data_IF_192418279568
#
_entry.id   IF_192418279568
#
_cell.length_a   1.000
_cell.length_b   1.000
_cell.length_c   1.000
_cell.angle_alpha   90.00
_cell.angle_beta   90.00
_cell.angle_gamma   90.00
#
_symmetry.space_group_name_H-M   'P 1'
#
loop_
_entity.id
_entity.type
_entity.pdbx_description
1 polymer ?
#
# COMPACT_ATOMS: atom_id res chain seq x y z
N UNK A 1 20.84 34.39 84.92
CA UNK A 1 20.13 33.34 83.87
C UNK A 1 19.45 33.28 82.63
N UNK A 2 20.28 32.25 82.10
CA UNK A 2 20.37 32.02 80.70
C UNK A 2 19.41 31.43 80.15
N UNK A 3 18.36 31.50 78.62
CA UNK A 3 17.49 31.04 78.06
C UNK A 3 17.90 30.70 77.07
N UNK A 4 18.31 29.63 76.56
CA UNK A 4 18.80 29.39 75.25
C UNK A 4 17.52 28.80 74.28
N UNK A 5 17.20 29.75 73.08
CA UNK A 5 16.49 29.86 71.81
C UNK A 5 17.02 28.76 70.91
N UNK A 6 16.56 27.63 70.74
CA UNK A 6 16.74 26.73 69.67
C UNK A 6 16.05 26.62 68.52
N UNK A 7 16.67 27.56 67.53
CA UNK A 7 16.12 27.70 65.86
C UNK A 7 16.08 26.21 65.56
N UNK A 8 14.96 25.89 64.55
CA UNK A 8 14.25 24.94 63.86
C UNK A 8 14.72 25.46 62.31
N UNK A 9 15.41 24.61 61.83
CA UNK A 9 15.43 24.94 60.52
C UNK A 9 14.35 23.75 59.69
N UNK A 10 13.47 24.81 58.32
CA UNK A 10 12.35 23.62 58.08
C UNK A 10 12.67 23.43 56.69
N UNK A 11 13.24 22.61 56.67
CA UNK A 11 13.91 21.54 55.08
C UNK A 11 12.50 21.67 54.21
N UNK A 12 12.73 22.52 53.37
CA UNK A 12 11.19 22.51 52.33
C UNK A 12 12.19 21.53 50.95
N UNK A 13 11.13 20.31 51.19
CA UNK A 13 10.73 19.64 49.92
C UNK A 13 10.75 19.85 48.70
N UNK A 14 11.49 19.64 47.82
CA UNK A 14 11.30 20.30 46.64
C UNK A 14 10.33 18.75 45.63
N UNK A 15 9.23 19.57 45.39
CA UNK A 15 8.65 18.26 44.36
C UNK A 15 9.21 18.20 42.91
N UNK A 16 9.25 17.28 42.53
CA UNK A 16 9.84 17.29 41.21
C UNK A 16 8.94 17.34 39.84
N UNK A 17 8.92 18.84 39.19
CA UNK A 17 8.56 19.10 38.20
C UNK A 17 8.27 18.19 37.55
N UNK A 18 6.59 17.93 37.07
CA UNK A 18 5.74 17.46 36.02
C UNK A 18 6.53 16.81 34.92
N UNK A 19 6.94 15.66 34.52
CA UNK A 19 7.04 14.98 33.05
C UNK A 19 6.02 15.88 32.12
N UNK A 20 6.52 16.50 31.11
CA UNK A 20 5.54 17.01 30.15
C UNK A 20 5.12 15.94 29.24
N UNK A 21 3.80 15.63 29.22
CA UNK A 21 3.44 14.32 28.50
C UNK A 21 3.60 14.89 27.37
N UNK A 22 4.18 13.69 26.74
CA UNK A 22 4.61 14.28 25.22
C UNK A 22 3.19 14.09 24.58
N UNK A 23 2.93 15.11 23.55
CA UNK A 23 1.57 15.07 22.93
C UNK A 23 1.82 14.57 21.49
N UNK A 24 1.16 13.62 21.66
CA UNK A 24 0.81 12.46 20.44
C UNK A 24 0.74 13.26 19.28
N UNK A 25 1.22 13.47 18.43
CA UNK A 25 0.95 14.00 16.97
C UNK A 25 -0.06 13.19 16.79
N UNK A 26 -1.28 13.92 15.90
CA UNK A 26 -2.40 12.71 15.81
C UNK A 26 -1.31 12.03 14.52
N UNK A 27 -1.93 11.02 14.34
CA UNK A 27 -1.73 9.95 13.37
C UNK A 27 -2.20 10.69 11.78
N UNK A 28 -1.41 11.12 10.56
CA UNK A 28 -1.49 11.47 9.82
C UNK A 28 -2.76 10.67 9.06
N UNK A 29 -3.75 11.24 8.45
CA UNK A 29 -5.10 10.51 7.55
C UNK A 29 -4.38 9.42 7.00
N UNK A 30 -4.81 8.38 6.71
CA UNK A 30 -4.75 7.11 5.72
C UNK A 30 -5.40 8.07 4.28
N UNK A 31 -4.33 7.90 3.58
CA UNK A 31 -3.65 7.82 1.57
C UNK A 31 -5.04 6.81 1.39
N UNK A 32 -5.47 7.52 -0.23
CA UNK A 32 -6.38 6.72 -1.05
C UNK A 32 -5.50 6.24 -2.13
N UNK A 33 -5.40 5.06 -2.41
CA UNK A 33 -4.88 4.84 -3.83
C UNK A 33 -5.78 4.62 -5.07
N UNK A 34 -5.22 4.95 -6.28
CA UNK A 34 -5.87 4.86 -7.10
C UNK A 34 -4.86 3.41 -7.69
N UNK A 35 -5.56 2.23 -8.11
CA UNK A 35 -4.71 0.98 -8.43
C UNK A 35 -5.23 0.73 -9.88
N UNK A 36 -4.13 1.17 -10.57
CA UNK A 36 -4.37 0.54 -12.33
C UNK A 36 -3.99 -0.55 -12.76
N UNK A 37 -4.62 -1.46 -13.76
CA UNK A 37 -4.19 -2.62 -14.42
C UNK A 37 -4.56 -2.77 -16.01
N UNK A 38 -3.28 -2.22 -16.58
CA UNK A 38 -3.10 -2.53 -17.95
C UNK A 38 -3.23 -3.67 -18.59
N UNK A 39 -3.98 -3.94 -19.30
CA UNK A 39 -3.45 -5.71 -20.13
C UNK A 39 -3.71 -5.08 -21.54
N UNK A 40 -2.12 -5.69 -21.54
CA UNK A 40 -1.59 -4.73 -23.01
C UNK A 40 -1.32 -6.49 -23.97
N UNK A 41 -1.31 -6.37 -25.60
CA UNK A 41 -0.66 -7.22 -26.23
C UNK A 41 0.78 -6.80 -26.48
N UNK A 42 1.58 -8.34 -26.81
CA UNK A 42 2.79 -8.79 -27.39
C UNK A 42 2.81 -7.27 -28.57
N UNK A 43 4.16 -6.85 -28.61
CA UNK A 43 4.15 -5.84 -29.83
C UNK A 43 4.70 -4.75 -29.35
N UNK A 44 4.27 -3.46 -29.52
CA UNK A 44 4.65 -2.13 -29.42
C UNK A 44 3.70 -1.77 -28.06
N UNK A 45 2.80 -2.47 -27.84
CA UNK A 45 2.27 -1.58 -26.46
C UNK A 45 3.01 -1.83 -25.22
N UNK A 46 3.87 -2.48 -24.79
CA UNK A 46 4.22 -2.46 -23.87
C UNK A 46 5.69 -1.16 -23.68
N UNK A 47 6.61 -1.22 -24.70
CA UNK A 47 7.53 -0.06 -24.76
C UNK A 47 6.52 1.19 -24.84
N UNK A 48 5.57 1.66 -25.40
CA UNK A 48 4.65 2.65 -25.41
C UNK A 48 4.32 2.95 -24.25
N UNK A 49 3.59 2.04 -23.63
CA UNK A 49 3.13 2.38 -21.91
C UNK A 49 4.23 2.73 -21.32
N UNK A 50 5.40 2.06 -21.16
CA UNK A 50 6.81 2.06 -20.36
C UNK A 50 7.14 3.49 -20.86
N UNK A 51 7.05 3.91 -21.81
CA UNK A 51 7.90 5.58 -22.59
C UNK A 51 7.17 6.51 -21.89
N UNK A 52 6.06 5.97 -21.94
CA UNK A 52 4.66 7.31 -21.64
C UNK A 52 4.71 7.19 -19.89
N UNK A 53 4.53 6.12 -18.95
CA UNK A 53 5.18 6.35 -18.08
C UNK A 53 5.92 6.92 -17.59
N UNK A 54 6.85 6.77 -17.71
CA UNK A 54 8.35 7.34 -17.72
C UNK A 54 8.88 8.60 -18.31
N UNK A 55 8.19 9.06 -19.10
CA UNK A 55 8.35 10.52 -19.95
C UNK A 55 7.17 11.21 -19.87
N UNK A 56 6.21 10.59 -19.15
CA UNK A 56 4.93 11.36 -18.79
C UNK A 56 4.50 12.05 -17.84
N UNK A 57 3.74 10.12 -17.76
CA UNK A 57 2.86 10.13 -16.49
C UNK A 57 4.05 10.22 -15.12
N UNK A 58 4.59 9.71 -15.07
CA UNK A 58 5.14 9.92 -13.57
C UNK A 58 5.95 11.24 -13.06
N UNK A 59 6.75 11.87 -14.33
CA UNK A 59 7.19 13.10 -13.51
C UNK A 59 5.81 14.41 -13.55
N UNK A 60 4.67 14.12 -14.42
CA UNK A 60 3.44 14.91 -14.33
C UNK A 60 2.70 14.28 -12.26
N UNK A 61 2.61 13.26 -12.31
CA UNK A 61 2.01 12.55 -11.17
C UNK A 61 2.73 13.57 -9.50
N UNK A 62 4.18 13.18 -10.26
CA UNK A 62 5.27 13.80 -8.85
C UNK A 62 4.78 15.06 -8.60
N UNK A 63 4.67 16.30 -9.98
CA UNK A 63 4.48 17.64 -9.86
C UNK A 63 3.35 17.88 -9.06
N UNK A 64 1.92 17.21 -9.12
CA UNK A 64 1.25 17.17 -8.55
C UNK A 64 0.69 16.22 -7.42
N UNK A 65 1.85 16.09 -6.64
CA UNK A 65 2.46 15.53 -5.22
C UNK A 65 1.89 13.75 -5.10
N UNK A 66 1.45 13.22 -6.03
CA UNK A 66 1.38 11.94 -5.90
C UNK A 66 2.99 11.18 -6.36
N UNK A 67 3.09 10.64 -4.67
CA UNK A 67 4.44 10.16 -4.58
C UNK A 67 4.51 9.57 -3.31
N UNK A 68 5.32 8.10 -3.24
CA UNK A 68 5.84 7.11 -4.37
C UNK A 68 5.10 6.43 -5.38
N UNK A 69 4.96 6.66 -6.52
CA UNK A 69 4.38 6.35 -7.65
C UNK A 69 4.99 4.36 -7.70
N UNK A 70 3.96 3.34 -7.62
CA UNK A 70 4.79 2.46 -7.77
C UNK A 70 4.34 1.69 -9.38
N UNK A 71 5.53 1.07 -10.14
CA UNK A 71 4.90 0.79 -11.54
C UNK A 71 4.96 -0.56 -11.26
N UNK A 72 4.83 -1.83 -11.78
CA UNK A 72 5.08 -3.13 -11.78
C UNK A 72 4.53 -4.13 -12.91
N UNK A 73 5.54 -4.77 -13.78
CA UNK A 73 5.37 -5.71 -14.73
C UNK A 73 4.49 -7.30 -13.97
N UNK A 74 3.57 -7.75 -14.77
CA UNK A 74 2.98 -8.94 -13.98
C UNK A 74 4.06 -10.42 -14.60
N UNK A 75 4.52 -10.70 -13.41
CA UNK A 75 5.59 -11.98 -13.97
C UNK A 75 4.46 -13.44 -13.81
N UNK A 76 3.78 -13.84 -13.28
CA UNK A 76 2.34 -14.48 -13.05
C UNK A 76 1.33 -14.45 -12.09
N UNK A 77 -0.01 -14.72 -12.86
CA UNK A 77 -1.21 -14.85 -12.02
C UNK A 77 -1.95 -13.93 -12.52
N UNK A 78 -1.66 -13.40 -13.93
CA UNK A 78 -2.48 -12.38 -14.66
C UNK A 78 -1.87 -13.02 -16.46
N UNK A 79 -3.03 -12.77 -17.20
CA UNK A 79 -2.26 -12.88 -18.79
C UNK A 79 -1.55 -11.40 -18.71
N UNK A 80 -0.30 -12.19 -19.19
CA UNK A 80 1.27 -11.15 -19.75
C UNK A 80 0.78 -10.77 -21.33
N UNK A 81 1.66 -9.85 -21.66
CA UNK A 81 2.18 -8.58 -20.63
C UNK A 81 0.99 -7.84 -19.94
N UNK A 82 1.15 -7.04 -19.19
CA UNK A 82 0.17 -6.44 -18.10
C UNK A 82 1.06 -5.72 -17.12
N UNK A 83 0.29 -3.96 -17.12
CA UNK A 83 1.26 -3.41 -16.29
C UNK A 83 0.73 -3.19 -15.16
N UNK A 84 1.14 -2.63 -13.84
CA UNK A 84 0.30 -2.49 -12.35
C UNK A 84 1.09 -1.47 -12.08
N UNK A 85 -0.12 -0.02 -11.89
CA UNK A 85 0.22 1.30 -11.58
C UNK A 85 -0.47 1.65 -10.06
N UNK A 86 -0.05 2.06 -9.02
CA UNK A 86 -0.45 2.25 -7.85
C UNK A 86 -0.12 3.69 -7.57
N UNK A 87 -0.65 4.49 -7.62
CA UNK A 87 -0.97 6.21 -7.02
C UNK A 87 -1.77 6.66 -5.92
N UNK A 88 -0.92 7.10 -5.37
CA UNK A 88 -1.22 6.86 -3.84
C UNK A 88 -1.91 8.84 -3.82
N UNK A 89 -3.00 8.96 -3.29
CA UNK A 89 -3.77 10.39 -3.55
C UNK A 89 -3.90 10.79 -1.83
N UNK A 90 -3.38 11.96 -1.72
CA UNK A 90 -3.61 12.12 -0.15
C UNK A 90 -5.19 12.44 0.23
N UNK A 91 -6.30 13.00 -0.41
CA UNK A 91 -7.59 12.86 -0.41
C UNK A 91 -8.75 11.93 -1.52
N UNK A 92 -9.81 12.15 -1.28
CA UNK A 92 -10.51 11.91 -2.26
C UNK A 92 -10.81 12.99 -3.47
N UNK A 93 -10.82 14.46 -2.70
CA UNK A 93 -10.69 15.24 -3.77
C UNK A 93 -9.88 15.15 -4.96
N UNK A 94 -8.66 14.69 -4.15
CA UNK A 94 -7.27 14.68 -5.28
C UNK A 94 -7.26 13.36 -6.39
N UNK A 95 -8.56 12.50 -5.59
CA UNK A 95 -8.34 11.49 -7.04
C UNK A 95 -9.80 12.27 -7.90
N UNK A 96 -10.69 12.74 -7.58
CA UNK A 96 -11.60 13.37 -8.12
C UNK A 96 -11.40 14.14 -9.03
N UNK A 97 -10.01 15.18 -9.20
CA UNK A 97 -9.52 16.01 -9.47
C UNK A 97 -8.33 15.50 -10.93
N UNK A 98 -7.71 14.53 -10.60
CA UNK A 98 -6.08 13.78 -10.96
C UNK A 98 -6.14 14.19 -12.31
N UNK A 99 -7.73 13.19 -13.23
CA UNK A 99 -7.74 13.69 -14.74
C UNK A 99 -7.82 14.74 -15.18
N UNK A 100 -8.35 15.51 -14.44
CA UNK A 100 -8.25 17.05 -14.83
C UNK A 100 -7.18 17.94 -15.18
N UNK A 101 -6.27 17.75 -13.71
CA UNK A 101 -5.31 18.16 -13.38
C UNK A 101 -4.09 17.77 -14.62
N UNK A 102 -3.83 16.55 -14.57
CA UNK A 102 -3.02 15.65 -15.87
C UNK A 102 -3.82 16.52 -17.11
N UNK A 103 -4.47 16.98 -17.56
CA UNK A 103 -4.64 17.54 -18.84
C UNK A 103 -5.07 19.00 -18.98
N UNK A 104 -4.45 19.37 -17.95
CA UNK A 104 -4.32 20.81 -17.34
C UNK A 104 -2.14 20.82 -17.47
N UNK A 105 -2.03 19.92 -17.65
CA UNK A 105 -0.40 20.01 -17.57
C UNK A 105 0.22 20.09 -19.17
N UNK A 106 0.36 20.92 -19.55
CA UNK A 106 0.69 21.30 -21.08
C UNK A 106 2.24 20.25 -21.29
N UNK A 107 2.93 20.32 -20.33
CA UNK A 107 4.29 19.04 -20.34
C UNK A 107 3.86 17.63 -20.41
N UNK A 108 2.82 17.39 -19.15
CA UNK A 108 1.94 16.04 -19.44
C UNK A 108 1.19 15.79 -20.91
N UNK A 109 0.66 16.63 -21.34
CA UNK A 109 -0.10 16.30 -22.91
C UNK A 109 1.12 16.26 -23.98
N UNK A 110 2.04 17.26 -23.96
CA UNK A 110 3.17 17.26 -24.84
C UNK A 110 3.85 15.51 -24.91
N UNK A 111 4.19 15.65 -24.06
CA UNK A 111 5.50 14.59 -23.58
C UNK A 111 4.62 13.01 -23.76
N UNK A 112 3.22 13.43 -23.70
CA UNK A 112 2.05 11.94 -23.25
C UNK A 112 1.54 11.66 -24.96
N UNK A 113 1.75 12.63 -25.93
CA UNK A 113 0.93 12.42 -27.23
C UNK A 113 0.70 11.33 -27.58
N UNK A 114 1.91 10.41 -27.87
CA UNK A 114 2.13 8.92 -28.59
C UNK A 114 1.09 8.19 -27.73
N UNK A 115 0.78 8.58 -26.80
CA UNK A 115 -0.02 7.31 -25.79
C UNK A 115 -1.66 7.82 -25.63
N UNK A 116 -2.15 8.95 -25.49
CA UNK A 116 -3.31 9.78 -25.46
C UNK A 116 -3.80 10.04 -26.32
N UNK A 117 -3.09 10.07 -27.54
CA UNK A 117 -4.16 10.36 -28.94
C UNK A 117 -4.05 9.08 -29.91
N UNK A 118 -3.34 7.65 -28.93
CA UNK A 118 -3.52 6.79 -29.71
C UNK A 118 -4.96 6.48 -30.37
N UNK A 119 -4.61 6.12 -31.44
CA UNK A 119 -5.52 5.49 -32.71
C UNK A 119 -6.45 4.47 -32.34
N UNK A 120 -7.84 4.25 -32.08
CA UNK A 120 -8.17 3.07 -32.24
C UNK A 120 -8.40 1.71 -32.97
N UNK A 121 -7.57 1.99 -34.18
CA UNK A 121 -6.57 1.11 -34.89
C UNK A 121 -5.43 0.72 -34.58
N UNK A 122 -4.53 1.55 -33.92
CA UNK A 122 -3.27 1.03 -33.18
C UNK A 122 -3.34 1.36 -31.39
N UNK A 123 -4.24 0.85 -30.62
CA UNK A 123 -4.75 1.54 -29.19
C UNK A 123 -3.23 0.83 -28.81
N UNK A 124 -3.33 2.06 -27.70
CA UNK A 124 -1.86 2.08 -26.58
C UNK A 124 -1.77 0.64 -25.58
N UNK A 125 -3.03 0.04 -25.43
CA UNK A 125 -3.48 -0.94 -24.36
C UNK A 125 -4.66 -1.73 -24.96
N UNK A 126 -4.90 -3.01 -24.47
CA UNK A 126 -6.17 -3.63 -24.92
C UNK A 126 -7.08 -3.12 -23.93
N UNK A 127 -7.12 -3.18 -22.54
CA UNK A 127 -8.07 -2.66 -21.54
C UNK A 127 -7.22 -1.79 -20.25
N UNK A 128 -7.84 -0.87 -19.79
CA UNK A 128 -7.64 -0.35 -18.39
C UNK A 128 -8.80 -0.57 -17.52
N UNK A 129 -8.30 -1.08 -16.35
CA UNK A 129 -9.26 -1.49 -15.02
C UNK A 129 -8.35 -0.64 -13.93
N UNK A 130 -9.48 0.13 -13.45
CA UNK A 130 -9.04 0.87 -12.07
C UNK A 130 -10.05 0.55 -11.10
N UNK A 131 -9.15 0.86 -9.51
CA UNK A 131 -9.67 0.36 -8.55
C UNK A 131 -9.56 1.72 -7.30
N UNK A 132 -10.10 1.93 -6.44
CA UNK A 132 -10.13 2.76 -5.66
C UNK A 132 -10.31 2.33 -4.32
N UNK A 133 -8.74 2.30 -3.72
CA UNK A 133 -8.98 1.96 -2.25
C UNK A 133 -8.38 2.81 -1.23
N UNK A 134 -9.01 2.36 0.30
CA UNK A 134 -8.64 3.28 1.12
C UNK A 134 -7.52 2.62 1.96
N UNK A 135 -6.60 2.99 2.07
CA UNK A 135 -5.47 3.09 3.29
C UNK A 135 -6.14 2.07 4.55
N UNK A 136 -5.49 1.29 4.61
CA UNK A 136 -5.66 0.99 6.44
C UNK A 136 -5.25 2.11 6.87
N UNK A 137 -5.45 2.38 8.56
CA UNK A 137 -4.90 3.28 9.20
C UNK A 137 -3.74 2.77 9.86
N UNK A 138 -3.76 1.03 10.38
CA UNK A 138 -2.04 0.71 11.07
C UNK A 138 -1.00 0.89 9.70
N UNK A 139 -1.51 0.76 7.87
CA UNK A 139 -0.54 1.37 7.20
C UNK A 139 -1.23 2.46 6.71
N UNK A 140 -1.15 3.40 6.99
CA UNK A 140 -2.17 4.58 6.54
C UNK A 140 -1.18 5.00 5.02
N UNK A 141 0.24 4.80 4.62
CA UNK A 141 0.93 5.04 3.69
C UNK A 141 1.56 4.11 2.99
N UNK A 142 1.68 4.10 1.63
CA UNK A 142 2.86 3.22 0.96
C UNK A 142 3.89 3.24 1.96
N UNK A 143 5.09 1.55 2.12
CA UNK A 143 5.85 1.81 2.60
C UNK A 143 6.89 1.54 1.45
N UNK A 144 7.94 2.32 1.47
CA UNK A 144 8.94 1.82 0.35
C UNK A 144 10.29 0.65 1.55
N UNK A 145 10.35 -0.03 1.25
CA UNK A 145 10.84 -1.25 1.90
C UNK A 145 12.91 -0.30 1.66
N UNK A 146 13.16 -0.64 2.35
CA UNK A 146 14.36 0.03 2.72
C UNK A 146 15.61 -0.91 2.38
N UNK A 147 15.33 -2.09 3.08
CA UNK A 147 15.80 -3.51 2.62
C UNK A 147 15.83 -4.00 1.28
N UNK A 148 15.10 -3.26 0.61
CA UNK A 148 14.97 -3.39 -0.96
C UNK A 148 14.98 -2.40 -1.96
N UNK A 149 15.50 -1.18 -1.77
CA UNK A 149 16.01 0.04 -2.16
C UNK A 149 17.38 -0.09 -3.28
N UNK A 150 17.74 -1.75 -2.65
CA UNK A 150 19.27 -2.16 -3.30
C UNK A 150 18.60 -2.47 -4.55
N UNK A 151 19.49 -1.97 -5.70
CA UNK A 151 18.96 -2.48 -7.40
C UNK A 151 18.80 -4.06 -7.52
N UNK A 152 18.93 -4.89 -6.62
CA UNK A 152 18.78 -6.84 -6.67
C UNK A 152 17.10 -6.90 -7.26
N UNK A 153 17.26 -8.39 -7.97
CA UNK A 153 16.02 -8.34 -8.22
C UNK A 153 14.82 -8.58 -7.00
N UNK A 154 13.71 -8.00 -6.76
CA UNK A 154 12.86 -8.17 -6.70
C UNK A 154 11.90 -9.13 -6.64
N UNK A 155 10.89 -9.89 -5.49
CA UNK A 155 9.27 -9.93 -5.94
C UNK A 155 8.48 -9.52 -5.44
N UNK A 156 7.35 -8.77 -5.92
CA UNK A 156 6.37 -8.05 -5.20
C UNK A 156 5.06 -9.32 -5.52
N UNK A 157 4.15 -9.43 -4.10
CA UNK A 157 3.32 -10.40 -4.20
C UNK A 157 2.05 -9.19 -3.90
N UNK A 158 0.97 -9.35 -4.96
CA UNK A 158 -0.35 -8.73 -5.27
C UNK A 158 -1.35 -9.74 -4.45
N UNK A 159 -1.95 -9.32 -3.41
CA UNK A 159 -2.91 -10.46 -2.65
C UNK A 159 -4.23 -9.65 -2.47
N UNK A 160 -5.32 -10.41 -3.59
CA UNK A 160 -6.92 -9.64 -3.38
C UNK A 160 -8.10 -10.45 -2.39
N UNK A 161 -8.11 -10.26 -1.62
CA UNK A 161 -8.92 -11.31 -1.00
C UNK A 161 -10.42 -10.84 -0.95
N UNK A 162 -11.25 -11.66 -1.80
CA UNK A 162 -12.67 -11.22 -1.92
C UNK A 162 -13.37 -11.90 -0.47
N UNK A 163 -14.52 -10.91 -0.38
CA UNK A 163 -15.16 -12.00 0.83
C UNK A 163 -16.99 -12.19 0.24
N UNK A 164 -17.36 -12.66 1.23
CA UNK A 164 -19.04 -13.77 0.74
C UNK A 164 -19.93 -12.62 0.57
N UNK A 165 -19.84 -11.07 1.77
CA UNK A 165 -20.53 -9.98 1.96
C UNK A 165 -19.64 -9.24 2.78
N UNK A 166 -20.38 -7.98 3.06
CA UNK A 166 -19.95 -7.02 3.85
C UNK A 166 -19.67 -7.13 5.15
N UNK A 167 -20.29 -7.94 5.85
CA UNK A 167 -19.71 -8.29 7.59
C UNK A 167 -18.42 -9.30 7.20
N UNK A 168 -18.36 -10.08 6.52
CA UNK A 168 -17.16 -10.87 6.14
C UNK A 168 -15.56 -9.83 5.64
N UNK A 169 -16.09 -8.88 5.02
CA UNK A 169 -14.99 -8.39 4.85
C UNK A 169 -14.44 -7.17 5.41
N UNK A 170 -15.74 -6.77 6.49
CA UNK A 170 -15.32 -5.85 7.73
C UNK A 170 -14.35 -6.51 8.48
N UNK A 171 -14.76 -7.88 9.01
CA UNK A 171 -14.35 -9.06 9.70
C UNK A 171 -12.11 -9.24 9.24
N UNK A 172 -12.42 -9.45 8.03
CA UNK A 172 -11.24 -9.86 7.32
C UNK A 172 -10.47 -8.14 7.63
N UNK A 173 -10.91 -7.13 7.41
CA UNK A 173 -10.31 -5.69 7.62
C UNK A 173 -9.80 -5.46 9.26
N UNK A 174 -10.73 -5.84 9.75
CA UNK A 174 -9.83 -5.57 11.10
C UNK A 174 -9.45 -7.03 11.74
N UNK A 175 -9.29 -8.36 11.34
CA UNK A 175 -7.71 -8.77 11.34
C UNK A 175 -6.68 -7.86 11.18
N UNK A 176 -6.57 -7.58 9.86
CA UNK A 176 -5.43 -6.99 9.54
C UNK A 176 -5.12 -5.60 10.31
N UNK A 177 -6.37 -4.88 10.40
CA UNK A 177 -6.21 -3.52 10.74
C UNK A 177 -5.69 -3.51 12.32
N UNK A 178 -6.79 -4.13 13.06
CA UNK A 178 -6.95 -4.08 14.60
C UNK A 178 -6.39 -5.09 15.42
N UNK A 179 -6.49 -5.89 14.90
CA UNK A 179 -6.14 -7.66 15.63
C UNK A 179 -4.64 -8.11 15.50
N UNK A 180 -4.09 -7.44 14.77
CA UNK A 180 -2.57 -7.46 14.77
C UNK A 180 -1.92 -8.04 13.18
N UNK A 181 -2.99 -8.49 12.82
CA UNK A 181 -2.18 -9.54 11.40
C UNK A 181 -1.00 -8.82 10.85
N UNK A 182 -0.97 -7.42 10.51
CA UNK A 182 -0.05 -6.80 10.07
C UNK A 182 1.41 -6.78 11.10
N UNK A 183 0.87 -6.98 12.00
CA UNK A 183 2.37 -6.98 12.90
C UNK A 183 2.78 -8.38 13.16
N UNK A 184 2.08 -9.26 13.10
CA UNK A 184 2.53 -10.78 12.39
C UNK A 184 3.42 -10.54 11.21
N UNK A 185 2.87 -10.08 10.27
CA UNK A 185 3.64 -10.10 8.91
C UNK A 185 5.11 -9.86 8.96
N UNK A 186 5.05 -8.41 9.48
CA UNK A 186 6.29 -7.90 9.38
C UNK A 186 7.13 -8.77 10.71
N UNK A 187 6.96 -9.08 11.77
CA UNK A 187 7.41 -10.07 12.41
C UNK A 187 8.24 -11.81 11.87
N UNK A 188 7.47 -11.88 11.25
CA UNK A 188 7.96 -13.06 10.32
C UNK A 188 8.74 -12.87 9.20
N UNK A 189 8.72 -11.65 8.77
CA UNK A 189 9.45 -11.17 7.31
C UNK A 189 8.48 -11.53 6.04
N UNK A 190 7.15 -11.28 5.80
CA UNK A 190 6.28 -10.52 5.46
C UNK A 190 6.18 -9.09 4.99
N UNK A 191 6.90 -8.26 3.98
CA UNK A 191 7.37 -6.96 4.40
C UNK A 191 6.36 -6.05 3.35
N UNK A 192 5.51 -5.41 4.47
CA UNK A 192 4.34 -4.84 3.84
C UNK A 192 4.66 -3.81 2.58
N UNK A 193 4.25 -3.40 1.60
CA UNK A 193 4.17 -1.95 0.89
C UNK A 193 2.91 -1.67 0.87
N UNK A 194 1.67 -2.06 1.06
CA UNK A 194 0.05 -1.15 1.19
C UNK A 194 -0.51 -2.09 1.70
N UNK A 195 -1.25 -1.65 2.43
CA UNK A 195 -2.82 -2.00 2.53
C UNK A 195 -4.38 -1.59 1.95
N UNK A 196 -4.69 -2.01 1.59
CA UNK A 196 -6.53 -0.95 1.24
C UNK A 196 -7.72 -1.83 0.96
N UNK A 197 -8.59 -1.54 1.92
CA UNK A 197 -10.06 -1.53 1.21
C UNK A 197 -10.56 -1.38 -0.18
N UNK A 198 -11.06 -1.65 -0.49
CA UNK A 198 -11.57 -1.31 -2.79
C UNK A 198 -13.33 -1.00 -1.74
N UNK A 199 -13.11 0.84 -2.25
CA UNK A 199 -14.18 1.43 -2.36
C UNK A 199 -14.91 1.09 -3.45
N UNK A 200 -14.33 1.23 -4.57
CA UNK A 200 -14.92 1.10 -6.12
C UNK A 200 -13.85 0.10 -6.76
N UNK A 201 -14.25 -0.85 -7.38
CA UNK A 201 -13.50 -1.75 -8.70
C UNK A 201 -13.96 -2.84 -8.67
N UNK A 202 -13.55 -3.81 -9.65
CA UNK A 202 -14.47 -5.48 -9.59
C UNK A 202 -13.99 -6.40 -8.27
N UNK A 203 -14.91 -7.09 -8.31
CA UNK A 203 -14.91 -8.10 -7.53
C UNK A 203 -14.74 -7.95 -5.71
N UNK A 204 -15.94 -6.90 -5.93
CA UNK A 204 -16.27 -6.30 -4.37
C UNK A 204 -17.65 -7.07 -3.94
N UNK A 205 -17.43 -7.24 -2.49
CA UNK A 205 -16.29 -6.63 -1.35
C UNK A 205 -15.02 -7.44 -1.29
N UNK A 206 -13.98 -6.37 -1.19
CA UNK A 206 -12.50 -7.25 -1.46
C UNK A 206 -11.61 -6.00 -0.67
N UNK A 207 -10.62 -6.50 -0.09
CA UNK A 207 -9.21 -6.08 0.30
C UNK A 207 -8.60 -6.07 -0.90
N UNK A 208 -7.03 -5.47 -0.66
CA UNK A 208 -5.99 -5.43 -2.00
C UNK A 208 -5.04 -5.03 -0.54
N UNK A 209 -3.95 -6.32 -0.74
CA UNK A 209 -2.16 -5.21 -0.31
C UNK A 209 -1.39 -6.87 -1.18
N UNK A 210 0.12 -5.48 -0.74
CA UNK A 210 0.97 -6.16 -1.57
C UNK A 210 2.26 -6.12 -0.49
N UNK A 211 3.07 -7.34 -0.50
CA UNK A 211 4.12 -7.85 -0.04
C UNK A 211 4.92 -7.53 -1.00
N UNK A 212 6.42 -7.35 -0.47
CA UNK A 212 7.83 -7.87 -1.16
C UNK A 212 8.36 -8.88 -0.62
N UNK A 213 9.21 -9.28 -1.30
CA UNK A 213 10.46 -10.56 -1.21
C UNK A 213 11.28 -10.13 -2.09
N UNK A 214 12.92 -10.79 -0.83
CA UNK A 214 13.79 -10.74 -2.20
C UNK A 214 13.77 -11.52 -3.39
N UNK A 215 13.15 -12.75 -3.16
CA UNK A 215 12.98 -14.06 -4.42
C UNK A 215 12.08 -14.86 -3.80
N UNK A 216 11.82 -15.64 -4.42
CA UNK A 216 10.80 -17.13 -4.02
C UNK A 216 10.68 -17.48 -2.80
N UNK A 217 11.95 -18.07 -2.87
CA UNK A 217 12.28 -18.80 -1.84
C UNK A 217 12.69 -18.16 -0.49
N UNK A 218 12.54 -16.76 -0.55
CA UNK A 218 12.51 -15.84 1.26
C UNK A 218 11.30 -15.58 1.23
N UNK A 219 10.57 -15.58 0.00
CA UNK A 219 8.88 -15.92 0.35
C UNK A 219 8.56 -16.89 1.06
N UNK A 220 8.32 -18.22 0.41
CA UNK A 220 8.01 -19.38 1.09
C UNK A 220 8.65 -19.74 2.60
N UNK A 221 9.68 -18.80 2.93
CA UNK A 221 10.16 -19.68 4.03
C UNK A 221 9.43 -18.34 5.38
N UNK A 222 8.77 -16.76 4.79
CA UNK A 222 8.42 -15.79 5.58
C UNK A 222 6.68 -16.65 5.64
N UNK A 223 6.33 -17.22 4.84
CA UNK A 223 4.80 -17.67 4.57
C UNK A 223 4.82 -19.12 5.07
N UNK A 224 5.63 -19.64 5.34
CA UNK A 224 5.86 -20.84 6.60
C UNK A 224 6.22 -20.81 7.51
N UNK A 225 6.82 -19.47 7.94
CA UNK A 225 7.09 -18.92 9.55
C UNK A 225 5.51 -18.22 10.22
N UNK A 226 4.62 -17.39 9.07
CA UNK A 226 3.32 -17.19 9.12
C UNK A 226 2.50 -18.00 9.86
N UNK A 227 2.29 -19.28 8.47
CA UNK A 227 1.08 -20.45 8.47
C UNK A 227 1.78 -21.20 10.08
N UNK A 228 2.99 -21.28 10.81
CA UNK A 228 3.38 -21.50 12.32
C UNK A 228 3.40 -21.09 13.31
N UNK A 229 3.15 -19.46 12.96
CA UNK A 229 3.12 -18.47 14.30
C UNK A 229 2.06 -18.88 15.32
N UNK A 230 2.21 -19.07 16.50
CA UNK A 230 1.55 -18.52 17.82
C UNK A 230 0.46 -17.66 17.57
N UNK A 231 0.88 -16.80 17.22
CA UNK A 231 -0.14 -15.72 17.39
C UNK A 231 -1.57 -15.72 15.92
N UNK A 232 -0.60 -16.00 14.90
CA UNK A 232 -1.53 -16.36 13.74
C UNK A 232 -2.85 -17.19 14.12
N UNK A 233 -2.00 -18.75 14.66
CA UNK A 233 -2.81 -19.54 15.06
C UNK A 233 -4.31 -19.39 15.90
N UNK A 234 -3.41 -19.07 17.01
CA UNK A 234 -5.06 -18.06 17.97
C UNK A 234 -5.56 -16.87 17.27
N UNK A 235 -5.41 -16.41 16.17
CA UNK A 235 -6.31 -15.14 15.61
C UNK A 235 -7.08 -15.64 14.45
N UNK A 236 -6.34 -16.91 14.18
CA UNK A 236 -7.62 -17.28 13.01
C UNK A 236 -8.63 -18.88 13.50
N UNK A 237 -8.26 -19.42 15.04
CA UNK A 237 -9.10 -20.33 15.34
C UNK A 237 -9.84 -19.01 15.95
N UNK A 238 -10.38 -18.07 16.26
CA UNK A 238 -11.21 -16.87 16.92
C UNK A 238 -12.45 -17.06 16.28
N UNK A 239 -13.74 -17.46 16.34
CA UNK A 239 -14.71 -17.62 15.58
C UNK A 239 -15.40 -16.35 15.07
N UNK A 240 -15.76 -16.94 13.82
CA UNK A 240 -15.83 -15.14 13.06
C UNK A 240 -14.80 -14.81 12.14
N UNK A 241 -13.74 -15.24 12.16
CA UNK A 241 -12.60 -14.92 11.58
C UNK A 241 -11.79 -15.90 10.87
N UNK A 242 -11.92 -17.06 11.04
CA UNK A 242 -11.50 -18.36 10.15
C UNK A 242 -11.58 -17.90 8.10
N UNK A 243 -10.71 -18.31 7.85
CA UNK A 243 -10.88 -17.66 6.39
C UNK A 243 -11.91 -18.24 5.40
N UNK A 244 -12.11 -19.40 6.07
CA UNK A 244 -13.19 -20.67 5.57
C UNK A 244 -14.67 -19.77 5.90
N UNK A 245 -15.07 -19.01 6.66
CA UNK A 245 -16.20 -18.27 6.97
C UNK A 245 -16.47 -16.59 6.36
N UNK A 246 -14.64 -15.77 6.30
CA UNK A 246 -15.06 -14.54 5.54
C UNK A 246 -14.00 -14.49 4.38
N UNK A 247 -13.79 -15.62 3.64
CA UNK A 247 -12.93 -15.10 2.59
C UNK A 247 -13.61 -15.92 1.40
N UNK A 248 -13.99 -15.79 0.31
CA UNK A 248 -14.74 -16.58 -0.32
C UNK A 248 -13.90 -16.59 -1.67
N UNK A 249 -12.54 -16.23 -1.82
CA UNK A 249 -11.47 -16.17 -3.78
C UNK A 249 -10.24 -15.27 -2.78
N UNK A 250 -8.99 -16.17 -3.19
CA UNK A 250 -7.67 -15.16 -3.02
C UNK A 250 -7.04 -15.28 -4.36
N UNK A 251 -7.06 -14.00 -4.82
CA UNK A 251 -6.21 -13.96 -6.09
C UNK A 251 -4.99 -13.63 -5.90
N UNK A 252 -3.82 -14.06 -6.80
CA UNK A 252 -2.90 -13.82 -6.07
C UNK A 252 -1.73 -13.14 -7.13
N UNK A 253 -0.89 -12.31 -7.42
CA UNK A 253 -0.23 -11.66 -8.50
C UNK A 253 1.04 -11.60 -7.95
N UNK A 254 1.85 -12.42 -9.13
CA UNK A 254 3.60 -11.94 -8.68
C UNK A 254 4.12 -10.77 -9.76
N UNK A 255 4.57 -10.03 -9.22
CA UNK A 255 4.79 -8.59 -9.87
C UNK A 255 6.75 -8.69 -9.90
N UNK A 256 6.66 -7.50 -10.65
CA UNK A 256 8.26 -7.13 -10.83
C UNK A 256 8.50 -5.67 -10.56
N UNK A 257 9.15 -4.85 -10.09
CA UNK A 257 9.21 -3.20 -10.13
C UNK A 257 9.44 -3.14 -11.81
N UNK A 258 8.73 -2.14 -11.93
CA UNK A 258 9.51 -1.73 -13.76
C UNK A 258 10.74 -0.56 -13.38
N UNK A 259 11.11 -0.06 -14.64
CA UNK A 259 12.61 0.65 -13.58
C UNK A 259 12.50 1.69 -13.85
N UNK A 260 11.43 2.04 -13.69
CA UNK A 260 11.25 3.68 -13.74
C UNK A 260 10.13 3.64 -12.18
N UNK A 261 10.03 2.09 -11.74
CA UNK A 261 8.82 2.43 -10.25
C UNK A 261 9.64 2.99 -8.90
N UNK A 262 9.03 3.93 -8.31
CA UNK A 262 9.32 4.77 -7.34
C UNK A 262 9.56 3.76 -6.15
N UNK A 263 8.83 2.74 -6.28
CA UNK A 263 8.55 1.48 -4.85
C UNK A 263 9.67 0.32 -5.00
#
# INVERSE_FOLDING_TARGET
MSSVLRGGIAAAAALPAGGAAQETRPAAPPEFYVWRHYILRTGTQPRRLAEFMQGAALPALNRLGHTPIGAFEAVAGVPSPALFVLVPCPTLESVGTLDARLEADEEFMRAGAGYIDAAATDPAYVRQESSLLSAFPSVPRIEVPSATAGKGPRLFELRTYEAPGERAHRAKVRMFDELGEVEIFRRVGLTPVFFGRTIVGPRMPNLTYMLVHENMAARERAWDAFRTDPAWKKLAATPGYSDAEIVSNITTVYLRPAAYSQI
#
